data_IF_345588418190
#
_entry.id   IF_345588418190
#
_cell.length_a   1.000
_cell.length_b   1.000
_cell.length_c   1.000
_cell.angle_alpha   90.00
_cell.angle_beta   90.00
_cell.angle_gamma   90.00
#
_symmetry.space_group_name_H-M   'P 1'
#
loop_
_entity.id
_entity.type
_entity.pdbx_description
1 polymer ?
#
# COMPACT_ATOMS: atom_id res chain seq x y z
N UNK A 1 9.70 -22.47 -3.72
CA UNK A 1 8.51 -23.69 -3.16
C UNK A 1 8.28 -24.53 -4.66
N UNK A 2 8.08 -25.38 -5.20
CA UNK A 2 7.23 -25.76 -6.24
C UNK A 2 5.97 -25.50 -6.45
N UNK A 3 5.33 -25.42 -7.79
CA UNK A 3 4.01 -24.91 -8.23
C UNK A 3 3.09 -25.81 -6.91
N UNK A 4 3.12 -27.22 -7.04
CA UNK A 4 2.45 -28.17 -6.60
C UNK A 4 2.30 -27.94 -5.37
N UNK A 5 3.51 -27.41 -4.28
CA UNK A 5 3.40 -26.71 -3.07
C UNK A 5 2.29 -25.70 -2.93
N UNK A 6 3.08 -24.80 -3.29
CA UNK A 6 1.71 -23.78 -3.13
C UNK A 6 0.28 -23.91 -3.59
N UNK A 7 0.18 -24.73 -4.42
CA UNK A 7 -1.43 -25.80 -5.08
C UNK A 7 -1.75 -26.16 -3.68
N UNK A 8 -0.86 -26.71 -3.20
CA UNK A 8 -1.10 -27.46 -1.86
C UNK A 8 -1.86 -26.54 -1.02
N UNK A 9 -1.00 -25.16 -0.58
CA UNK A 9 -1.66 -24.24 0.67
C UNK A 9 -2.21 -23.48 0.12
N UNK A 10 -2.92 -23.43 -1.01
CA UNK A 10 -3.60 -22.15 -1.31
C UNK A 10 -5.36 -22.83 -1.20
N UNK A 11 -5.22 -24.07 -1.80
CA UNK A 11 -5.92 -25.13 -2.05
C UNK A 11 -6.59 -25.42 -0.58
N UNK A 12 -5.88 -25.71 0.56
CA UNK A 12 -6.13 -25.53 1.90
C UNK A 12 -6.96 -24.44 2.43
N UNK A 13 -6.23 -22.95 1.78
CA UNK A 13 -6.63 -21.81 2.42
C UNK A 13 -7.98 -21.87 2.17
N UNK A 14 -8.57 -21.67 0.70
CA UNK A 14 -9.99 -21.75 0.48
C UNK A 14 -10.78 -22.49 0.60
N UNK A 15 -10.58 -23.84 1.55
CA UNK A 15 -11.00 -24.36 2.65
C UNK A 15 -11.78 -23.70 3.67
N UNK A 16 -11.43 -22.80 3.87
CA UNK A 16 -11.29 -22.12 5.22
C UNK A 16 -12.48 -21.10 4.96
N UNK A 17 -13.89 -20.73 5.51
CA UNK A 17 -14.82 -20.06 5.21
C UNK A 17 -14.61 -18.39 5.12
N UNK A 18 -13.83 -18.36 6.14
CA UNK A 18 -13.42 -16.46 6.46
C UNK A 18 -12.24 -16.06 5.73
N UNK A 19 -11.18 -17.39 4.87
CA UNK A 19 -10.72 -16.48 3.98
C UNK A 19 -10.76 -16.28 2.26
N UNK A 20 -11.44 -14.85 2.07
CA UNK A 20 -11.60 -14.61 1.01
C UNK A 20 -10.70 -14.17 0.06
N UNK A 21 -9.15 -13.82 0.44
CA UNK A 21 -8.04 -12.87 -0.27
C UNK A 21 -7.20 -13.82 -0.20
N UNK A 22 -6.55 -14.59 -1.04
CA UNK A 22 -4.98 -14.98 -1.14
C UNK A 22 -4.05 -13.92 -1.25
N UNK A 23 -3.06 -13.54 -0.96
CA UNK A 23 -2.03 -12.58 -1.39
C UNK A 23 -0.59 -13.38 -1.23
N UNK A 24 0.17 -13.49 -2.45
CA UNK A 24 1.61 -14.26 -2.49
C UNK A 24 2.14 -12.70 -2.19
N UNK A 25 3.99 -13.10 -1.41
CA UNK A 25 4.70 -11.88 -1.77
C UNK A 25 5.65 -12.61 -1.87
N UNK A 26 6.31 -11.95 -2.86
CA UNK A 26 7.50 -12.05 -4.04
C UNK A 26 8.10 -11.46 -4.48
N UNK A 27 9.57 -11.33 -4.05
CA UNK A 27 10.75 -10.96 -5.23
C UNK A 27 10.84 -11.43 -6.41
N UNK A 28 10.16 -12.85 -6.87
CA UNK A 28 10.29 -13.63 -7.67
C UNK A 28 9.98 -12.73 -8.97
N UNK A 29 9.12 -12.13 -9.48
CA UNK A 29 9.46 -11.47 -10.97
C UNK A 29 10.11 -10.41 -10.95
N UNK A 30 11.37 -10.16 -9.89
CA UNK A 30 12.41 -9.54 -10.00
C UNK A 30 13.49 -10.15 -10.38
N UNK A 31 13.78 -10.88 -9.68
CA UNK A 31 15.06 -11.67 -9.39
C UNK A 31 15.22 -13.03 -9.85
N UNK A 32 13.79 -13.19 -10.31
CA UNK A 32 14.00 -14.63 -11.37
C UNK A 32 12.46 -15.06 -12.00
N UNK A 33 12.21 -13.56 -13.04
CA UNK A 33 11.16 -13.89 -14.04
C UNK A 33 10.81 -14.96 -14.66
N UNK A 34 11.90 -16.05 -14.95
CA UNK A 34 11.43 -17.21 -15.69
C UNK A 34 10.71 -18.19 -14.54
N UNK A 35 10.41 -17.96 -13.37
CA UNK A 35 9.62 -18.66 -12.55
C UNK A 35 8.26 -18.26 -13.18
N UNK A 36 7.73 -17.37 -13.33
CA UNK A 36 6.16 -17.10 -13.95
C UNK A 36 5.94 -17.92 -14.78
N UNK A 37 5.91 -19.10 -14.86
CA UNK A 37 5.47 -20.05 -15.68
C UNK A 37 3.94 -20.33 -16.25
N UNK A 38 3.91 -20.84 -17.21
CA UNK A 38 1.83 -20.81 -17.59
C UNK A 38 1.27 -21.95 -16.60
N UNK A 39 2.05 -22.65 -15.85
CA UNK A 39 1.69 -23.70 -14.98
C UNK A 39 1.24 -22.70 -13.58
N UNK A 40 2.13 -21.98 -12.90
CA UNK A 40 1.94 -21.85 -11.93
C UNK A 40 0.86 -20.25 -12.64
N UNK A 41 1.16 -19.44 -13.31
CA UNK A 41 0.22 -18.45 -13.68
C UNK A 41 -1.41 -19.06 -13.71
N UNK A 42 -1.57 -20.50 -14.40
CA UNK A 42 -2.93 -21.25 -14.38
C UNK A 42 -2.97 -21.82 -13.18
N UNK A 43 -2.42 -22.40 -12.26
CA UNK A 43 -2.44 -22.22 -10.96
C UNK A 43 -3.41 -21.58 -10.11
N UNK A 44 -2.35 -19.93 -10.08
CA UNK A 44 -3.20 -18.55 -9.19
C UNK A 44 -4.14 -18.39 -10.20
N UNK A 45 -4.61 -18.59 -10.94
CA UNK A 45 -6.03 -18.16 -11.72
C UNK A 45 -6.84 -19.04 -11.41
N UNK A 46 -6.86 -20.52 -11.17
CA UNK A 46 -7.62 -21.39 -10.76
C UNK A 46 -8.47 -20.81 -9.14
N UNK A 47 -7.75 -20.23 -8.06
CA UNK A 47 -7.93 -19.79 -6.59
C UNK A 47 -7.95 -18.44 -6.41
N UNK A 48 -8.63 -17.89 -7.72
CA UNK A 48 -8.66 -15.87 -7.52
C UNK A 48 -10.33 -16.22 -6.47
N UNK A 49 -10.01 -15.15 -6.00
CA UNK A 49 -9.33 -13.55 -5.97
C UNK A 49 -7.95 -13.99 -5.59
N UNK A 50 -6.78 -13.66 -6.48
CA UNK A 50 -5.31 -13.61 -5.49
C UNK A 50 -4.82 -12.38 -6.02
N UNK A 51 -3.95 -11.93 -4.88
CA UNK A 51 -3.17 -10.80 -5.51
C UNK A 51 -1.44 -11.14 -5.03
N UNK A 52 -0.83 -10.84 -6.05
CA UNK A 52 0.64 -10.43 -6.11
C UNK A 52 1.58 -9.55 -5.48
N UNK A 53 1.95 -9.44 -4.65
CA UNK A 53 3.09 -8.24 -4.08
C UNK A 53 4.44 -8.46 -4.84
N UNK A 54 4.91 -7.51 -5.57
CA UNK A 54 6.18 -7.84 -5.93
C UNK A 54 6.98 -6.72 -5.08
N UNK A 55 8.15 -6.56 -5.64
CA UNK A 55 9.87 -6.14 -4.85
C UNK A 55 10.14 -5.32 -5.29
N UNK A 56 10.07 -4.07 -6.79
CA UNK A 56 10.79 -3.67 -7.24
C UNK A 56 11.26 -2.13 -6.61
N UNK A 57 12.48 -2.09 -6.42
CA UNK A 57 13.57 -0.92 -5.61
C UNK A 57 13.73 0.16 -6.81
N UNK A 58 14.15 0.26 -7.99
CA UNK A 58 14.73 0.74 -9.21
C UNK A 58 13.95 0.18 -10.54
N UNK A 59 13.95 1.73 -11.34
CA UNK A 59 13.54 1.34 -12.77
C UNK A 59 14.35 0.54 -13.65
N UNK A 60 15.60 0.24 -13.50
CA UNK A 60 16.29 -0.90 -13.70
C UNK A 60 16.25 -2.32 -13.98
N UNK A 61 15.20 -2.30 -12.43
CA UNK A 61 14.38 -4.14 -12.14
C UNK A 61 13.60 -4.10 -13.21
N UNK A 62 13.43 -3.12 -14.25
CA UNK A 62 11.84 -3.35 -14.78
C UNK A 62 12.71 -4.22 -16.38
N UNK A 63 13.28 -5.45 -16.08
CA UNK A 63 13.47 -5.98 -17.38
C UNK A 63 12.56 -6.26 -18.50
N UNK A 64 13.20 -6.63 -19.65
CA UNK A 64 12.50 -7.15 -21.06
C UNK A 64 11.93 -8.52 -20.38
N UNK A 65 12.70 -9.35 -19.52
CA UNK A 65 12.09 -10.46 -18.42
C UNK A 65 11.00 -10.13 -17.55
N UNK A 66 11.15 -9.29 -16.78
CA UNK A 66 10.36 -8.66 -15.67
C UNK A 66 9.27 -8.75 -16.50
N UNK A 67 9.12 -7.80 -17.68
CA UNK A 67 8.17 -7.15 -17.69
C UNK A 67 6.97 -8.54 -18.86
N UNK A 68 7.81 -9.58 -19.98
CA UNK A 68 7.54 -10.20 -19.82
C UNK A 68 6.47 -11.15 -18.77
N UNK A 69 6.80 -11.52 -17.80
CA UNK A 69 6.91 -11.83 -16.93
C UNK A 69 5.41 -11.26 -15.72
N UNK A 70 5.68 -9.69 -15.95
CA UNK A 70 4.07 -9.11 -15.72
C UNK A 70 2.64 -9.03 -16.43
N UNK A 71 3.52 -9.32 -17.14
CA UNK A 71 2.22 -9.20 -18.67
C UNK A 71 1.37 -10.18 -18.35
N UNK A 72 2.16 -11.85 -18.31
CA UNK A 72 1.19 -13.21 -18.22
C UNK A 72 0.83 -13.09 -16.85
N UNK A 73 0.99 -12.68 -15.68
CA UNK A 73 0.44 -12.37 -14.79
C UNK A 73 -1.04 -11.51 -15.08
N UNK A 74 -0.86 -10.15 -15.90
CA UNK A 74 -1.66 -9.65 -15.60
C UNK A 74 -2.88 -9.80 -16.61
N UNK A 75 -2.21 -10.38 -17.83
CA UNK A 75 -3.24 -11.07 -18.61
C UNK A 75 -4.31 -12.16 -18.48
N UNK A 76 -3.73 -12.59 -17.35
CA UNK A 76 -4.57 -13.91 -16.70
C UNK A 76 -5.51 -13.33 -15.15
N UNK A 77 -5.66 -11.77 -15.16
CA UNK A 77 -6.44 -11.42 -14.28
C UNK A 77 -5.84 -11.29 -12.90
N UNK A 78 -4.34 -11.56 -12.78
CA UNK A 78 -3.63 -11.77 -11.26
C UNK A 78 -3.23 -10.20 -10.96
N UNK A 79 -3.97 -9.57 -9.77
CA UNK A 79 -3.96 -7.88 -9.25
C UNK A 79 -2.08 -7.99 -8.83
N UNK A 80 -1.21 -7.09 -9.20
CA UNK A 80 0.03 -6.76 -8.97
C UNK A 80 0.12 -5.66 -8.35
N UNK A 81 0.33 -5.72 -7.38
CA UNK A 81 1.04 -4.68 -6.83
C UNK A 81 2.80 -4.62 -6.50
N UNK A 82 3.38 -3.85 -5.87
CA UNK A 82 4.28 -3.40 -5.71
C UNK A 82 4.80 -2.66 -4.56
N UNK A 83 5.70 -3.56 -3.39
CA UNK A 83 5.87 -2.83 -2.61
C UNK A 83 7.30 -2.41 -2.19
N UNK A 84 7.84 -1.41 -2.78
CA UNK A 84 9.10 -0.51 -2.41
C UNK A 84 10.03 -0.82 -1.22
N UNK A 85 11.20 -0.58 -1.07
CA UNK A 85 11.95 0.33 0.24
C UNK A 85 13.11 1.35 -0.28
N UNK A 86 12.78 2.27 0.53
CA UNK A 86 13.52 3.37 0.41
C UNK A 86 14.81 3.50 0.89
N UNK A 87 15.85 3.38 -0.23
CA UNK A 87 16.87 2.84 0.09
C UNK A 87 18.18 4.32 -0.08
N UNK A 88 18.96 4.64 0.87
CA UNK A 88 20.11 5.70 0.31
C UNK A 88 21.05 5.28 -0.72
N UNK A 89 21.02 6.21 -1.63
CA UNK A 89 21.79 6.06 -2.57
C UNK A 89 21.55 4.85 -3.65
N UNK A 90 20.34 4.66 -3.53
CA UNK A 90 19.86 3.56 -4.77
C UNK A 90 18.73 4.20 -5.37
N UNK A 91 17.14 5.06 -4.83
CA UNK A 91 16.17 5.41 -4.97
C UNK A 91 15.39 6.63 -4.27
N UNK A 92 16.30 6.92 -3.11
CA UNK A 92 16.19 8.06 -2.65
C UNK A 92 15.98 9.34 -3.11
N UNK A 93 16.07 9.25 -4.76
CA UNK A 93 16.01 10.44 -5.48
C UNK A 93 14.87 10.65 -5.85
N UNK A 94 14.17 11.87 -6.12
CA UNK A 94 12.69 11.78 -6.42
C UNK A 94 12.17 11.37 -7.75
N UNK A 95 13.46 11.58 -8.49
CA UNK A 95 13.29 11.21 -9.91
C UNK A 95 13.44 10.06 -10.67
N UNK A 96 14.22 9.26 -9.93
CA UNK A 96 14.40 7.68 -10.03
C UNK A 96 12.66 7.04 -9.88
N UNK A 97 12.40 7.53 -7.96
CA UNK A 97 11.18 6.90 -7.43
C UNK A 97 9.93 7.19 -8.56
N UNK A 98 10.04 8.76 -9.03
CA UNK A 98 9.09 9.00 -9.77
C UNK A 98 9.11 8.00 -11.36
N UNK A 99 10.20 7.65 -11.82
CA UNK A 99 10.29 6.65 -12.96
C UNK A 99 10.09 5.72 -12.76
N UNK A 100 10.00 4.87 -11.03
CA UNK A 100 9.79 3.78 -11.24
C UNK A 100 8.28 3.74 -10.86
N UNK A 101 7.65 4.31 -10.33
CA UNK A 101 6.53 4.08 -9.83
C UNK A 101 5.76 4.45 -11.31
N UNK A 102 5.96 5.26 -12.19
CA UNK A 102 5.12 5.46 -14.02
C UNK A 102 5.70 3.90 -14.68
N UNK A 103 6.66 3.49 -14.58
CA UNK A 103 7.25 2.61 -15.13
C UNK A 103 5.92 1.40 -14.41
N UNK A 104 6.39 0.93 -13.39
CA UNK A 104 5.25 -0.08 -12.62
C UNK A 104 3.60 0.16 -13.36
N UNK A 105 3.33 1.20 -13.29
CA UNK A 105 1.82 1.54 -13.53
C UNK A 105 1.65 1.10 -14.98
N UNK A 106 2.78 1.53 -16.05
CA UNK A 106 2.77 1.03 -17.65
C UNK A 106 3.05 -0.53 -17.87
N UNK A 107 3.12 -1.48 -16.68
CA UNK A 107 3.24 -2.66 -16.50
C UNK A 107 2.06 -3.42 -16.11
N UNK A 108 0.97 -2.69 -15.27
CA UNK A 108 0.09 -2.44 -15.08
C UNK A 108 0.17 -3.53 -13.28
N UNK A 109 0.94 -2.79 -12.75
CA UNK A 109 1.83 -3.43 -11.52
C UNK A 109 1.11 -1.80 -9.97
N UNK A 110 0.39 -2.08 -9.40
CA UNK A 110 0.17 -1.08 -8.41
C UNK A 110 1.08 -0.65 -7.98
N UNK A 111 1.77 0.36 -7.75
CA UNK A 111 2.50 1.21 -6.91
C UNK A 111 1.89 0.90 -5.10
N UNK A 112 1.85 -0.03 -4.50
CA UNK A 112 1.18 -0.37 -3.37
C UNK A 112 1.71 0.46 -1.93
N UNK A 113 3.01 0.31 -1.60
CA UNK A 113 3.65 0.75 -0.16
C UNK A 113 5.41 1.06 -1.13
N UNK A 114 5.82 2.68 0.04
CA UNK A 114 7.25 2.17 -0.07
C UNK A 114 7.37 2.46 1.24
N UNK A 115 7.93 1.23 1.81
CA UNK A 115 8.83 1.00 2.94
C UNK A 115 9.73 2.17 3.33
N UNK A 116 9.59 2.79 4.67
CA UNK A 116 11.07 3.61 5.16
C UNK A 116 11.67 2.39 5.82
N UNK A 117 13.63 2.41 5.34
CA UNK A 117 14.23 0.96 5.94
C UNK A 117 14.29 0.78 6.95
N UNK A 118 14.42 -0.36 7.31
CA UNK A 118 14.23 -0.74 8.79
C UNK A 118 15.34 -0.58 9.19
N UNK A 119 15.12 -0.83 10.76
CA UNK A 119 16.48 -0.73 11.51
C UNK A 119 16.83 -1.92 11.90
N UNK A 120 17.73 -2.94 10.55
CA UNK A 120 18.12 -4.16 10.41
C UNK A 120 19.71 -4.04 10.43
N UNK A 121 20.28 -4.92 11.44
CA UNK A 121 22.02 -5.11 11.05
C UNK A 121 22.34 -5.24 10.42
N UNK A 122 23.58 -4.60 9.73
CA UNK A 122 24.54 -4.32 8.59
C UNK A 122 23.60 -3.79 7.28
N UNK A 123 22.51 -3.18 7.46
CA UNK A 123 21.71 -1.99 6.37
C UNK A 123 22.08 -0.87 6.51
N UNK A 124 22.87 -0.26 7.54
CA UNK A 124 22.43 1.15 8.26
C UNK A 124 23.00 1.87 7.25
N UNK A 125 23.76 1.87 6.64
CA UNK A 125 24.45 2.51 5.38
C UNK A 125 23.11 3.04 4.19
N UNK A 126 22.42 2.08 3.82
CA UNK A 126 21.23 1.88 2.99
C UNK A 126 19.77 2.77 3.54
N UNK A 127 19.73 3.59 5.04
CA UNK A 127 19.28 4.19 5.60
C UNK A 127 19.15 5.78 5.51
N UNK A 128 17.63 6.47 4.96
CA UNK A 128 17.66 7.99 5.04
C UNK A 128 16.97 8.44 5.81
N UNK A 129 16.69 9.35 5.75
CA UNK A 129 16.02 10.49 6.77
C UNK A 129 14.66 10.73 6.34
N UNK A 130 13.58 10.24 6.87
CA UNK A 130 12.27 10.39 7.65
C UNK A 130 11.96 11.74 6.35
N UNK A 131 12.05 12.93 6.31
CA UNK A 131 12.03 13.95 5.50
C UNK A 131 12.50 13.84 4.16
N UNK A 132 13.39 12.75 3.53
CA UNK A 132 13.46 12.52 2.25
C UNK A 132 12.45 11.78 1.89
N UNK A 133 11.96 10.80 2.48
CA UNK A 133 10.43 9.79 1.87
C UNK A 133 9.55 10.93 2.18
N UNK A 134 8.92 12.33 2.59
CA UNK A 134 8.36 13.25 2.29
C UNK A 134 8.52 13.99 1.08
N UNK A 135 9.81 14.55 1.35
CA UNK A 135 10.23 14.95 0.03
C UNK A 135 9.84 14.35 -1.28
N UNK A 136 9.84 12.65 -1.69
CA UNK A 136 9.72 12.29 -2.80
C UNK A 136 8.12 12.08 -2.77
N UNK A 137 7.22 12.08 -1.64
CA UNK A 137 6.34 11.93 -2.01
C UNK A 137 5.44 13.24 -2.35
N UNK A 138 5.77 14.20 -1.67
CA UNK A 138 5.66 15.84 -2.35
C UNK A 138 5.76 15.60 -3.39
N UNK A 139 6.52 15.29 -4.28
CA UNK A 139 7.56 15.07 -5.64
C UNK A 139 6.55 14.16 -6.52
N UNK A 140 5.91 13.03 -6.39
CA UNK A 140 4.74 12.37 -6.48
C UNK A 140 3.34 12.84 -6.90
N UNK A 141 2.92 13.69 -5.89
CA UNK A 141 1.82 14.60 -5.79
C UNK A 141 1.69 14.96 -6.77
N UNK A 142 0.75 15.37 -7.53
CA UNK A 142 0.46 16.52 -8.87
C UNK A 142 1.58 16.28 -9.78
N UNK A 143 2.68 15.80 -9.86
CA UNK A 143 3.48 15.48 -11.20
C UNK A 143 3.18 14.14 -11.64
N UNK A 144 2.45 13.12 -11.04
CA UNK A 144 2.12 11.94 -11.66
C UNK A 144 0.73 11.07 -11.71
N UNK A 145 0.14 10.37 -12.22
CA UNK A 145 -0.96 9.81 -12.36
C UNK A 145 -1.36 9.56 -10.40
N UNK A 146 -2.71 9.90 -9.61
CA UNK A 146 -2.69 9.00 -8.81
C UNK A 146 -2.80 7.77 -8.75
N UNK A 147 -2.81 6.63 -9.77
CA UNK A 147 -2.33 5.75 -9.48
C UNK A 147 -1.09 5.10 -9.46
N UNK A 148 -0.19 5.80 -9.69
CA UNK A 148 1.37 5.54 -9.28
C UNK A 148 2.00 6.22 -8.22
N UNK A 149 0.90 7.02 -7.12
CA UNK A 149 1.63 7.25 -6.16
C UNK A 149 1.12 6.50 -4.74
N UNK A 150 1.79 5.66 -4.31
CA UNK A 150 2.07 4.69 -3.30
C UNK A 150 2.00 5.26 -1.85
N UNK A 151 1.55 4.58 -1.05
CA UNK A 151 1.20 5.26 0.36
C UNK A 151 3.03 4.56 1.32
N UNK A 152 3.60 5.91 1.77
CA UNK A 152 4.50 5.77 2.55
C UNK A 152 4.66 5.25 4.04
N UNK A 153 5.24 4.38 4.69
CA UNK A 153 5.00 3.42 5.74
C UNK A 153 6.34 3.83 6.40
N UNK A 154 6.23 3.62 7.87
CA UNK A 154 7.45 2.80 8.58
C UNK A 154 6.79 1.57 9.29
N UNK A 155 7.55 0.80 9.79
CA UNK A 155 6.55 -0.44 10.37
C UNK A 155 8.02 0.20 11.65
N UNK A 156 7.16 0.91 13.03
CA UNK A 156 7.56 0.97 14.02
C UNK A 156 7.93 0.05 14.92
N UNK A 157 8.81 -0.01 15.53
CA UNK A 157 9.38 -0.87 16.99
C UNK A 157 8.31 -0.51 18.13
N UNK A 158 8.55 -1.62 18.92
CA UNK A 158 7.62 -1.01 20.26
C UNK A 158 5.80 -1.76 20.48
N UNK A 159 5.23 -2.34 19.25
CA UNK A 159 4.17 -3.07 19.26
C UNK A 159 3.77 -1.41 18.48
N UNK A 160 3.95 -0.28 18.03
CA UNK A 160 3.67 0.43 17.48
C UNK A 160 2.63 0.05 15.92
N UNK A 161 3.71 -0.44 15.23
CA UNK A 161 3.29 -1.21 14.44
C UNK A 161 3.62 -0.49 12.61
N UNK A 162 2.52 -0.75 11.95
CA UNK A 162 2.70 -0.40 10.45
C UNK A 162 1.89 1.11 10.75
N UNK A 163 3.43 2.20 10.52
CA UNK A 163 2.43 3.70 10.68
C UNK A 163 2.78 4.53 9.05
N UNK A 164 1.58 5.00 8.70
CA UNK A 164 1.56 5.63 7.11
C UNK A 164 2.27 7.14 7.81
N UNK A 165 3.42 7.63 6.82
CA UNK A 165 3.66 8.95 7.21
C UNK A 165 3.43 9.98 5.77
N UNK A 166 2.33 10.60 5.82
CA UNK A 166 1.87 11.59 4.93
C UNK A 166 2.23 13.05 4.90
N UNK A 167 2.64 13.76 3.72
CA UNK A 167 3.17 15.28 4.20
C UNK A 167 1.71 15.60 5.07
N UNK A 168 1.99 17.00 5.59
CA UNK A 168 1.53 17.64 6.55
C UNK A 168 0.93 18.32 5.50
N UNK A 169 -0.18 17.78 4.57
CA UNK A 169 -1.12 19.91 4.01
C UNK A 169 -1.92 20.36 4.63
N UNK A 170 -2.61 19.61 6.05
CA UNK A 170 -3.07 20.82 6.93
C UNK A 170 -2.19 21.33 7.85
N UNK A 171 -2.58 22.99 7.41
CA UNK A 171 -1.86 23.97 8.22
C UNK A 171 -2.12 24.53 9.34
N UNK A 172 -3.60 24.42 9.27
CA UNK A 172 -4.72 24.55 10.87
C UNK A 172 -5.74 24.70 10.64
N UNK A 173 -6.75 23.87 11.49
CA UNK A 173 -7.98 23.63 11.63
C UNK A 173 -8.71 24.54 12.97
N UNK A 174 -9.40 24.50 12.53
CA UNK A 174 -10.73 25.44 13.37
C UNK A 174 -12.28 24.57 13.09
N UNK A 175 -14.11 25.14 14.29
CA UNK A 175 -14.78 24.31 13.72
C UNK A 175 -15.07 24.94 12.46
N UNK A 176 -14.67 26.38 12.54
CA UNK A 176 -15.34 26.79 10.83
C UNK A 176 -14.61 26.92 9.88
N UNK A 177 -12.96 26.80 9.80
CA UNK A 177 -12.48 26.99 8.49
C UNK A 177 -10.90 25.85 9.05
N UNK A 178 -10.36 25.66 7.81
CA UNK A 178 -9.28 24.48 7.50
C UNK A 178 -8.34 25.46 6.84
N UNK A 179 -7.20 25.27 6.83
CA UNK A 179 -6.26 25.94 6.05
C UNK A 179 -5.32 24.79 5.49
N UNK A 180 -4.87 24.86 4.55
CA UNK A 180 -4.35 24.21 3.49
C UNK A 180 -3.18 24.68 3.08
N UNK A 181 -2.09 23.63 2.54
CA UNK A 181 -1.09 24.15 1.30
C UNK A 181 -1.42 22.48 0.45
N UNK A 182 -0.86 22.85 -0.93
CA UNK A 182 -0.69 21.88 -1.61
C UNK A 182 0.83 21.56 -1.87
N UNK A 183 1.28 20.57 -2.88
CA UNK A 183 2.41 19.95 -2.97
C UNK A 183 3.22 21.28 -3.59
N UNK A 184 2.81 22.05 -3.79
CA UNK A 184 3.29 23.65 -4.60
C UNK A 184 3.82 24.79 -3.29
N UNK A 185 2.95 24.21 -2.50
CA UNK A 185 3.31 25.21 -1.22
C UNK A 185 2.23 26.32 -1.23
N UNK A 186 1.47 26.40 -2.51
CA UNK A 186 0.44 26.91 -2.05
C UNK A 186 -1.27 27.17 -1.35
N UNK A 187 -1.48 27.93 -0.43
CA UNK A 187 -1.70 28.23 0.62
C UNK A 187 -3.66 28.32 0.19
N UNK A 188 -4.29 27.70 0.63
CA UNK A 188 -5.90 27.61 0.47
C UNK A 188 -6.84 27.88 1.61
N UNK A 189 -7.78 27.45 1.60
CA UNK A 189 -8.79 27.89 2.58
C UNK A 189 -10.13 26.98 2.00
N UNK A 190 -10.97 26.52 3.04
CA UNK A 190 -11.81 25.52 3.15
C UNK A 190 -12.72 26.16 4.61
N UNK A 191 -13.79 26.47 4.29
CA UNK A 191 -14.64 26.98 5.25
C UNK A 191 -15.90 25.76 5.09
N UNK A 192 -15.58 25.42 6.71
CA UNK A 192 -16.72 24.15 7.47
C UNK A 192 -18.30 24.36 7.58
N UNK A 193 -19.09 23.38 7.15
CA UNK A 193 -20.47 24.17 7.14
C UNK A 193 -20.69 24.19 8.22
N UNK A 194 -21.88 25.50 8.18
CA UNK A 194 -22.52 25.67 9.95
C UNK A 194 -23.24 24.22 9.84
N UNK A 195 -23.49 24.36 11.40
CA UNK A 195 -24.17 23.14 12.42
C UNK A 195 -24.00 21.52 12.01
N UNK A 196 -22.80 20.95 11.23
CA UNK A 196 -22.06 20.02 10.90
C UNK A 196 -21.62 19.37 12.60
N UNK A 197 -22.36 18.59 13.37
CA UNK A 197 -22.48 17.43 14.16
C UNK A 197 -21.54 16.80 12.98
N UNK A 198 -20.39 15.30 13.52
CA UNK A 198 -20.53 14.36 12.90
C UNK A 198 -21.64 13.51 12.60
N UNK A 199 -22.13 13.18 11.63
CA UNK A 199 -23.47 12.55 11.39
C UNK A 199 -22.73 10.66 11.74
N UNK A 200 -23.25 10.37 13.16
CA UNK A 200 -23.44 9.08 13.29
C UNK A 200 -24.14 8.34 12.15
N UNK A 201 -24.43 6.96 11.69
CA UNK A 201 -24.79 6.59 11.08
C UNK A 201 -26.31 6.51 11.22
N UNK A 202 -27.39 6.57 10.85
CA UNK A 202 -28.55 6.97 10.94
C UNK A 202 -29.09 5.71 11.60
N UNK A 203 -30.13 6.13 12.80
CA UNK A 203 -30.03 4.81 13.61
C UNK A 203 -30.80 3.33 12.75
N UNK A 204 -31.53 3.94 11.68
CA UNK A 204 -31.86 2.53 10.60
C UNK A 204 -31.30 2.15 9.32
N UNK A 205 -29.72 2.10 9.70
CA UNK A 205 -28.99 1.56 8.85
C UNK A 205 -28.76 0.17 9.29
N UNK A 206 -29.28 -0.83 8.08
CA UNK A 206 -29.43 -2.06 8.11
C UNK A 206 -28.18 -2.93 8.02
N UNK A 207 -26.85 -1.89 7.07
CA UNK A 207 -25.68 -2.82 7.31
C UNK A 207 -25.02 -2.78 8.68
N UNK A 208 -25.02 -1.83 9.09
CA UNK A 208 -24.71 -1.59 10.47
C UNK A 208 -25.25 -2.60 11.35
N UNK A 209 -26.13 -2.66 11.34
CA UNK A 209 -27.73 -3.54 12.06
C UNK A 209 -26.87 -5.26 11.49
N UNK A 210 -27.32 -5.21 10.23
CA UNK A 210 -26.46 -6.96 10.21
C UNK A 210 -25.31 -6.85 10.47
N UNK A 211 -24.49 -6.23 11.09
CA UNK A 211 -22.77 -5.97 11.23
C UNK A 211 -23.03 -6.58 12.95
N UNK A 212 -23.60 -5.68 13.43
CA UNK A 212 -23.79 -5.77 15.12
C UNK A 212 -24.49 -7.08 15.24
N UNK A 213 -25.49 -7.79 14.17
CA UNK A 213 -26.41 -9.02 14.44
C UNK A 213 -25.12 -10.24 14.51
N UNK A 214 -23.92 -10.26 13.64
CA UNK A 214 -23.51 -11.31 12.96
C UNK A 214 -21.99 -10.66 13.72
N UNK A 215 -22.20 -10.42 15.44
CA UNK A 215 -20.51 -9.46 16.24
C UNK A 215 -19.44 -9.30 15.15
N UNK A 216 -19.69 -8.41 14.23
CA UNK A 216 -18.75 -7.77 13.45
C UNK A 216 -18.29 -6.37 13.79
N UNK A 217 -18.98 -6.07 15.42
CA UNK A 217 -18.81 -4.71 15.52
C UNK A 217 -16.90 -4.25 15.18
N UNK A 218 -16.68 -3.11 14.05
CA UNK A 218 -15.18 -2.70 14.88
C UNK A 218 -14.87 -1.62 15.52
N UNK A 219 -13.89 -2.32 16.16
CA UNK A 219 -13.45 -1.28 17.62
C UNK A 219 -13.08 0.01 16.81
N UNK A 220 -12.97 0.87 18.17
CA UNK A 220 -12.56 2.51 17.74
C UNK A 220 -11.50 2.04 17.58
N UNK A 221 -11.08 3.42 16.95
CA UNK A 221 -9.52 3.24 16.29
C UNK A 221 -9.24 4.53 16.23
N UNK A 222 -7.74 4.94 16.45
CA UNK A 222 -7.01 6.52 16.42
C UNK A 222 -7.52 7.13 17.30
N UNK A 223 -7.88 8.43 17.75
CA UNK A 223 -8.44 9.41 19.02
C UNK A 223 -9.56 8.65 19.38
N UNK A 224 -10.55 8.35 18.65
CA UNK A 224 -11.54 7.80 19.30
C UNK A 224 -11.26 6.58 19.98
N UNK A 225 -10.41 5.65 20.14
CA UNK A 225 -9.77 4.97 21.30
C UNK A 225 -9.58 5.35 22.55
N UNK A 226 -8.56 6.97 22.62
CA UNK A 226 -8.25 7.50 23.46
C UNK A 226 -9.08 7.77 24.46
N UNK A 227 -10.22 8.06 23.74
CA UNK A 227 -11.46 9.02 24.69
C UNK A 227 -12.35 8.34 25.05
N UNK A 228 -12.11 6.59 24.68
CA UNK A 228 -13.50 5.93 25.33
C UNK A 228 -12.62 4.91 26.40
N UNK A 229 -11.46 5.83 26.92
CA UNK A 229 -10.54 5.11 28.45
C UNK A 229 -10.22 3.39 27.91
N UNK A 230 -10.99 2.87 27.07
CA UNK A 230 -9.88 1.64 26.48
C UNK A 230 -8.61 0.95 26.00
N UNK A 231 -8.37 2.04 26.92
CA UNK A 231 -6.26 2.26 26.19
C UNK A 231 -5.95 1.64 27.96
N UNK A 232 -5.59 0.12 27.89
CA UNK A 232 -5.56 -0.55 29.09
C UNK A 232 -4.15 -0.95 28.87
#
# INVERSE_FOLDING_TARGET
LSTDRLESIVARLHEIPHVEIVRYGSAVPVVMPQRITDELVAMMKKYQPVWLNTHFNHPKEITPASRRALAKLADNGIVIGNQSVLLRGLNDCPIIMKELVQRLVHNRVRPYYIYHCDLSQGIGHFRTSIGKGIEIMEHLWGHTTGFAVPRYVKDVGGGVGKTPIDPCYIISRSDRMVIFRNYEGTIGRYIEPEGLASSSCPEECTLCEERRERGLDEPRVGLARLFSGEVG
#
